data_IF_189625931072
#
_entry.id   IF_189625931072
#
_cell.length_a   1.000
_cell.length_b   1.000
_cell.length_c   1.000
_cell.angle_alpha   90.00
_cell.angle_beta   90.00
_cell.angle_gamma   90.00
#
_symmetry.space_group_name_H-M   'P 1'
#
loop_
_entity.id
_entity.type
_entity.pdbx_description
1 polymer ?
#
# COMPACT_ATOMS: atom_id res chain seq x y z
N UNK A 1 9.92 -28.55 17.87
CA UNK A 1 10.89 -28.21 17.19
C UNK A 1 11.73 -28.81 18.39
N UNK A 2 12.38 -29.52 17.24
CA UNK A 2 13.65 -30.31 17.70
C UNK A 2 14.67 -29.32 17.95
N UNK A 3 15.60 -29.48 18.26
CA UNK A 3 16.97 -28.42 18.81
C UNK A 3 17.98 -28.46 16.98
N UNK A 4 18.20 -29.64 16.17
CA UNK A 4 18.62 -29.61 14.94
C UNK A 4 17.66 -28.28 13.93
N UNK A 5 16.07 -27.96 14.26
CA UNK A 5 15.29 -27.11 13.24
C UNK A 5 15.29 -26.08 14.28
N UNK A 6 15.79 -26.05 15.36
CA UNK A 6 15.72 -24.18 15.86
C UNK A 6 17.19 -24.04 15.36
N UNK A 7 18.23 -24.68 15.36
CA UNK A 7 19.97 -24.11 14.98
C UNK A 7 19.69 -23.86 13.64
N UNK A 8 18.92 -24.58 12.60
CA UNK A 8 18.55 -24.53 11.19
C UNK A 8 18.21 -23.10 11.12
N UNK A 9 16.48 -22.54 11.73
CA UNK A 9 15.86 -21.70 11.49
C UNK A 9 16.69 -20.63 12.21
N UNK A 10 18.03 -20.91 12.93
CA UNK A 10 18.73 -18.91 13.78
C UNK A 10 19.73 -19.07 12.69
N UNK A 11 20.17 -19.88 12.04
CA UNK A 11 21.43 -19.70 10.33
C UNK A 11 20.63 -19.07 9.47
N UNK A 12 19.38 -19.34 8.97
CA UNK A 12 18.87 -18.97 7.94
C UNK A 12 18.44 -17.44 7.99
N UNK A 13 17.79 -16.98 9.64
CA UNK A 13 17.57 -16.00 10.08
C UNK A 13 19.21 -15.07 10.34
N UNK A 14 20.62 -15.53 10.89
CA UNK A 14 21.30 -14.72 10.79
C UNK A 14 21.84 -14.66 8.66
N UNK A 15 21.51 -15.44 8.11
CA UNK A 15 22.32 -15.41 6.78
C UNK A 15 21.13 -14.21 6.19
N UNK A 16 19.88 -14.54 6.80
CA UNK A 16 18.85 -13.62 5.87
C UNK A 16 19.16 -11.63 6.52
N UNK A 17 19.53 -11.65 7.62
CA UNK A 17 20.31 -10.24 8.39
C UNK A 17 21.07 -9.86 7.72
N UNK A 18 22.40 -10.71 7.83
CA UNK A 18 23.19 -10.10 6.61
C UNK A 18 22.98 -9.93 5.46
N UNK A 19 21.92 -10.77 4.42
CA UNK A 19 21.39 -10.44 3.30
C UNK A 19 21.30 -8.63 3.25
N UNK A 20 19.70 -8.77 4.12
CA UNK A 20 18.79 -7.50 4.16
C UNK A 20 19.86 -6.04 4.54
N UNK A 21 21.18 -6.12 5.24
CA UNK A 21 21.61 -5.24 5.99
C UNK A 21 22.96 -4.84 5.09
N UNK A 22 22.98 -6.10 4.36
CA UNK A 22 24.47 -5.92 3.42
C UNK A 22 25.05 -4.43 2.97
N UNK A 23 23.70 -3.46 2.92
CA UNK A 23 24.34 -2.15 2.27
C UNK A 23 24.66 -1.09 3.70
N UNK A 24 24.61 -1.65 4.84
CA UNK A 24 24.96 -0.75 5.99
C UNK A 24 26.63 -0.67 6.49
N UNK A 25 27.34 -0.17 6.30
CA UNK A 25 28.44 0.23 6.38
C UNK A 25 28.88 -0.22 7.66
N UNK A 26 28.51 0.08 8.46
CA UNK A 26 28.70 0.41 9.78
C UNK A 26 28.09 -0.90 10.71
N UNK A 27 29.17 -1.53 11.54
CA UNK A 27 29.01 -2.88 12.31
C UNK A 27 27.98 -2.76 13.25
N UNK A 28 28.04 -1.97 13.71
CA UNK A 28 27.22 -1.64 14.75
C UNK A 28 25.67 -1.54 14.52
N UNK A 29 25.19 -0.59 12.96
CA UNK A 29 24.07 -1.01 12.18
C UNK A 29 23.78 -1.73 11.86
N UNK A 30 24.34 -2.72 11.63
CA UNK A 30 24.37 -4.27 10.49
C UNK A 30 23.90 -4.93 12.35
N UNK A 31 24.49 -5.18 13.25
CA UNK A 31 24.05 -6.06 14.65
C UNK A 31 22.80 -5.43 15.11
N UNK A 32 21.98 -3.43 15.17
CA UNK A 32 21.21 -3.41 15.84
C UNK A 32 19.73 -3.82 14.95
N UNK A 33 19.88 -4.14 13.64
CA UNK A 33 19.67 -4.18 12.64
C UNK A 33 19.01 -5.93 12.76
N UNK A 34 19.84 -6.59 12.94
CA UNK A 34 19.83 -8.45 13.39
C UNK A 34 19.39 -8.11 14.98
N UNK A 35 19.37 -7.73 15.52
CA UNK A 35 18.18 -7.60 17.19
C UNK A 35 16.93 -7.14 16.68
N UNK A 36 17.37 -5.76 15.45
CA UNK A 36 15.27 -5.82 15.60
C UNK A 36 14.89 -6.80 14.70
N UNK A 37 15.40 -7.47 14.07
CA UNK A 37 14.78 -8.56 12.71
C UNK A 37 14.46 -9.74 14.35
N UNK A 38 14.93 -9.79 14.87
CA UNK A 38 15.44 -11.19 15.64
C UNK A 38 13.76 -10.73 16.96
N UNK A 39 13.66 -9.32 17.34
CA UNK A 39 12.45 -8.84 18.64
C UNK A 39 11.09 -8.89 17.83
N UNK A 40 11.17 -8.81 16.23
CA UNK A 40 10.10 -9.03 15.53
C UNK A 40 9.22 -10.33 15.75
N UNK A 41 10.52 -11.49 15.80
CA UNK A 41 9.84 -12.67 15.43
C UNK A 41 9.87 -13.11 16.43
N UNK A 42 10.50 -12.87 17.95
CA UNK A 42 10.25 -13.64 19.44
C UNK A 42 9.00 -13.42 19.23
N UNK A 43 8.33 -14.26 20.27
CA UNK A 43 6.89 -14.54 20.72
C UNK A 43 7.00 -13.47 21.36
N UNK A 44 5.07 -13.30 21.70
CA UNK A 44 4.95 -12.20 22.35
C UNK A 44 3.68 -11.05 21.48
N UNK A 45 2.80 -10.42 22.18
CA UNK A 45 1.62 -10.06 21.98
C UNK A 45 1.95 -8.58 21.84
N UNK A 46 3.03 -8.19 21.47
CA UNK A 46 3.40 -6.55 21.98
C UNK A 46 4.92 -6.72 21.34
N UNK A 47 5.04 -6.03 20.16
CA UNK A 47 6.56 -5.84 19.49
C UNK A 47 6.63 -4.06 19.38
N UNK A 48 6.30 -3.48 20.40
CA UNK A 48 6.84 -2.15 20.47
C UNK A 48 8.61 -2.61 21.07
N UNK A 49 9.38 -1.44 21.47
CA UNK A 49 10.42 -1.47 21.78
C UNK A 49 11.11 -1.61 22.70
N UNK A 50 10.49 -1.44 23.95
CA UNK A 50 10.65 -2.47 25.24
C UNK A 50 10.55 -3.69 25.44
N UNK A 51 9.14 -4.18 25.19
CA UNK A 51 8.59 -5.53 25.46
C UNK A 51 9.79 -6.58 24.83
N UNK A 52 10.09 -5.73 22.98
CA UNK A 52 11.44 -6.34 22.36
C UNK A 52 12.84 -6.54 22.89
N UNK A 53 12.94 -5.29 23.73
CA UNK A 53 14.51 -5.28 24.46
C UNK A 53 14.68 -6.22 25.80
N UNK A 54 13.17 -6.08 26.34
CA UNK A 54 13.19 -6.88 27.62
C UNK A 54 13.23 -8.80 27.31
N UNK A 55 12.73 -9.10 25.98
CA UNK A 55 12.65 -10.41 25.54
C UNK A 55 14.20 -10.74 24.92
N UNK A 56 15.11 -9.64 24.51
CA UNK A 56 16.09 -9.58 23.79
C UNK A 56 17.18 -10.05 24.72
N UNK A 57 16.78 -9.31 25.77
CA UNK A 57 18.31 -9.08 27.16
C UNK A 57 19.14 -8.06 26.65
N UNK A 58 18.65 -6.93 26.40
CA UNK A 58 19.14 -5.63 25.30
C UNK A 58 18.49 -4.45 25.88
N UNK A 59 19.13 -3.43 26.28
CA UNK A 59 18.23 -2.03 26.14
C UNK A 59 17.43 -1.30 25.27
N UNK A 60 16.35 -1.36 25.16
CA UNK A 60 15.52 -0.77 24.21
C UNK A 60 16.13 0.25 23.65
N UNK A 61 16.66 1.05 24.18
CA UNK A 61 17.07 2.29 23.12
C UNK A 61 17.92 2.08 22.06
N UNK A 62 19.10 1.23 21.94
CA UNK A 62 19.42 0.67 21.28
C UNK A 62 18.56 0.39 19.75
N UNK A 63 17.49 -0.06 19.80
CA UNK A 63 16.17 -0.52 19.21
C UNK A 63 15.70 0.82 18.22
N UNK A 64 15.39 1.69 19.50
CA UNK A 64 14.71 2.52 18.86
C UNK A 64 15.49 3.19 17.97
N UNK A 65 16.84 3.86 18.45
CA UNK A 65 17.85 4.57 17.84
C UNK A 65 17.85 3.83 16.11
N UNK A 66 18.10 2.96 16.66
CA UNK A 66 18.01 2.02 14.68
C UNK A 66 17.18 2.37 14.38
N UNK A 67 16.04 2.36 14.70
CA UNK A 67 14.42 2.66 13.70
C UNK A 67 14.33 3.83 13.16
N UNK A 68 14.19 5.15 14.55
CA UNK A 68 14.23 6.56 14.31
C UNK A 68 15.37 7.58 14.19
N UNK A 69 16.37 7.43 14.86
CA UNK A 69 17.79 8.51 14.37
C UNK A 69 19.05 8.19 13.74
N UNK A 70 18.88 6.73 13.69
CA UNK A 70 20.60 5.86 13.09
C UNK A 70 20.22 6.92 11.49
N UNK A 71 21.12 7.60 10.61
CA UNK A 71 21.10 7.61 9.66
C UNK A 71 22.22 6.71 8.58
N UNK A 72 21.26 5.73 8.71
CA UNK A 72 21.54 4.50 7.61
C UNK A 72 20.44 4.81 6.18
N UNK A 73 21.13 4.58 4.89
CA UNK A 73 20.17 4.60 4.06
C UNK A 73 18.91 3.62 3.98
N UNK A 74 17.44 3.74 3.75
CA UNK A 74 16.59 3.04 4.27
C UNK A 74 16.29 2.45 2.59
N UNK A 75 16.53 3.46 1.72
CA UNK A 75 16.15 2.60 0.49
C UNK A 75 16.93 1.51 -0.24
N UNK A 76 18.57 1.01 0.01
CA UNK A 76 18.80 -0.26 -0.32
C UNK A 76 18.35 -1.59 0.04
N UNK A 77 17.83 -1.01 1.65
CA UNK A 77 17.67 -2.09 2.21
C UNK A 77 16.08 -2.31 2.16
N UNK A 78 14.87 -1.46 1.71
CA UNK A 78 14.16 -1.60 1.07
C UNK A 78 13.73 -2.78 -0.38
N UNK A 79 14.84 -2.24 -1.02
CA UNK A 79 15.28 -2.89 -2.27
C UNK A 79 15.18 -4.28 -1.94
N UNK A 80 15.88 -4.14 -1.07
CA UNK A 80 16.85 -5.58 -0.86
C UNK A 80 15.58 -7.07 -0.12
N UNK A 81 14.80 -6.34 0.38
CA UNK A 81 13.54 -7.04 1.23
C UNK A 81 12.34 -7.51 0.27
N UNK A 82 12.37 -6.49 -1.01
CA UNK A 82 11.18 -6.23 -2.13
C UNK A 82 12.03 -7.55 -2.93
N UNK A 83 13.24 -7.56 -3.02
CA UNK A 83 13.58 -8.65 -4.15
C UNK A 83 13.21 -9.69 -3.29
N UNK A 84 14.02 -10.25 -1.93
CA UNK A 84 13.74 -11.19 -1.82
C UNK A 84 11.87 -11.59 -1.01
N UNK A 85 11.06 -10.65 -1.03
CA UNK A 85 9.86 -11.04 -1.27
C UNK A 85 9.05 -11.36 -2.23
N UNK A 86 9.48 -10.44 -3.48
CA UNK A 86 8.95 -11.19 -4.27
C UNK A 86 9.34 -12.51 -4.97
N UNK A 87 11.04 -13.11 -4.94
CA UNK A 87 11.43 -14.13 -5.24
C UNK A 87 11.30 -15.27 -4.34
N UNK A 88 10.35 -15.14 -2.48
CA UNK A 88 9.98 -16.28 -2.05
C UNK A 88 8.37 -16.39 -1.92
N UNK A 89 7.95 -15.40 -2.48
CA UNK A 89 6.11 -15.59 -2.59
C UNK A 89 5.56 -16.15 -4.28
N UNK A 90 6.55 -15.48 -4.95
CA UNK A 90 6.12 -15.89 -6.12
C UNK A 90 4.98 -15.31 -6.35
N UNK A 91 4.93 -13.97 -6.55
CA UNK A 91 3.56 -13.32 -6.58
C UNK A 91 2.42 -13.69 -7.42
N UNK A 92 1.24 -13.88 -8.15
CA UNK A 92 0.62 -13.97 -9.31
C UNK A 92 -0.15 -12.63 -9.67
N UNK A 93 -0.44 -12.01 -8.52
CA UNK A 93 -0.69 -10.32 -8.52
C UNK A 93 -0.02 -9.38 -7.32
N UNK A 94 0.27 -8.43 -7.55
CA UNK A 94 0.32 -7.09 -6.70
C UNK A 94 -1.08 -6.61 -6.68
N UNK A 95 -1.35 -6.09 -5.36
CA UNK A 95 -2.74 -5.67 -4.81
C UNK A 95 -2.34 -4.21 -4.22
N UNK A 96 -3.03 -3.26 -4.35
CA UNK A 96 -3.26 -2.11 -4.14
C UNK A 96 -4.21 -1.91 -2.88
N UNK A 97 -4.10 -1.00 -1.98
CA UNK A 97 -4.85 -1.14 -0.86
C UNK A 97 -4.29 0.13 -0.26
N UNK A 98 -5.69 0.41 0.91
CA UNK A 98 -5.61 1.35 1.57
C UNK A 98 -5.53 0.77 3.05
N UNK A 99 -4.73 1.06 4.20
CA UNK A 99 -4.70 0.55 5.15
C UNK A 99 -5.14 1.86 6.15
N UNK A 100 -6.27 1.77 6.95
CA UNK A 100 -6.58 3.00 8.29
C UNK A 100 -5.79 2.70 9.66
N UNK A 101 -4.78 2.97 10.11
CA UNK A 101 -4.78 3.43 11.23
C UNK A 101 -5.44 4.36 12.28
N UNK A 102 -6.25 3.58 13.51
CA UNK A 102 -6.75 4.69 14.23
C UNK A 102 -5.82 5.25 15.14
N UNK A 103 -6.04 6.31 15.57
CA UNK A 103 -5.11 7.14 16.32
C UNK A 103 -5.72 8.22 17.19
N UNK A 104 -5.75 8.05 18.81
CA UNK A 104 -6.46 8.38 19.76
C UNK A 104 -6.36 10.52 19.69
N UNK A 105 -5.10 10.79 19.08
CA UNK A 105 -5.18 12.27 19.32
C UNK A 105 -5.02 12.99 17.93
N UNK A 106 -4.80 14.03 17.55
CA UNK A 106 -4.96 14.77 16.45
C UNK A 106 -3.52 15.25 16.11
N UNK A 107 -2.51 14.87 16.94
CA UNK A 107 -0.75 14.74 16.77
C UNK A 107 -0.34 14.39 15.28
N UNK A 108 -0.89 12.96 15.49
CA UNK A 108 0.18 11.84 14.23
C UNK A 108 -0.20 12.62 12.69
N UNK A 109 1.12 12.43 12.19
CA UNK A 109 1.23 13.23 11.00
C UNK A 109 -0.03 12.29 10.02
N UNK A 110 -0.92 13.30 9.59
CA UNK A 110 -1.76 12.59 8.09
C UNK A 110 -2.95 12.56 8.52
N UNK A 111 -2.96 12.74 10.49
CA UNK A 111 -3.96 11.95 10.58
C UNK A 111 -5.26 13.06 10.55
N UNK A 112 -6.75 12.50 10.59
CA UNK A 112 -7.73 13.25 9.93
C UNK A 112 -8.92 12.03 10.13
N UNK A 113 -10.57 12.50 10.29
CA UNK A 113 -11.19 12.40 10.51
C UNK A 113 -11.61 11.96 8.83
N UNK A 114 -11.37 10.37 8.76
CA UNK A 114 -12.03 9.63 7.45
C UNK A 114 -12.25 8.22 7.38
N UNK A 115 -12.85 7.85 6.25
CA UNK A 115 -13.38 6.72 6.45
C UNK A 115 -12.35 5.65 6.58
N UNK A 116 -12.64 4.70 7.16
CA UNK A 116 -11.59 3.37 7.37
C UNK A 116 -12.47 1.81 7.24
N UNK A 117 -12.00 1.16 6.06
CA UNK A 117 -12.92 -0.12 6.16
C UNK A 117 -12.36 -1.15 7.30
N UNK A 118 -11.28 -0.71 8.29
CA UNK A 118 -10.67 -1.44 8.99
C UNK A 118 -11.46 -1.24 10.39
N UNK A 119 -12.33 -0.13 10.30
CA UNK A 119 -13.22 0.37 11.39
C UNK A 119 -14.66 0.41 10.96
N UNK A 120 -15.29 0.63 9.84
CA UNK A 120 -16.55 -0.22 9.07
C UNK A 120 -16.98 1.31 8.48
N UNK A 121 -16.37 2.90 9.48
CA UNK A 121 -16.96 4.03 9.77
C UNK A 121 -15.46 5.18 9.86
N UNK A 122 -16.58 6.39 9.96
CA UNK A 122 -15.36 7.19 9.65
C UNK A 122 -15.21 7.92 11.20
N UNK A 123 -13.72 7.76 11.66
CA UNK A 123 -12.72 7.57 12.40
C UNK A 123 -11.84 8.72 12.08
N UNK A 124 -11.14 8.84 13.42
CA UNK A 124 -9.70 9.47 13.21
C UNK A 124 -8.61 8.43 13.06
N UNK A 125 -8.14 8.20 12.19
CA UNK A 125 -7.09 7.43 11.27
C UNK A 125 -5.97 7.87 10.85
N UNK A 126 -4.90 7.75 10.60
CA UNK A 126 -3.84 7.76 9.28
C UNK A 126 -4.10 6.69 8.54
N UNK A 127 -3.64 7.09 6.84
CA UNK A 127 -4.15 6.35 5.95
C UNK A 127 -2.77 6.07 5.20
N UNK A 128 -2.37 4.49 4.95
CA UNK A 128 -1.15 4.14 4.90
C UNK A 128 -1.95 3.71 2.98
N UNK A 129 -1.75 3.87 2.01
CA UNK A 129 -1.88 3.89 0.58
C UNK A 129 -0.79 2.24 0.57
N UNK A 130 -0.61 1.39 0.28
CA UNK A 130 0.00 0.52 0.32
C UNK A 130 0.56 -0.76 -1.64
N UNK A 131 1.14 -1.24 -2.13
CA UNK A 131 1.50 -2.37 -2.96
C UNK A 131 1.47 -3.27 -2.17
N UNK A 132 1.31 -4.65 -2.44
CA UNK A 132 1.28 -5.54 -1.50
C UNK A 132 1.54 -6.78 -3.07
N UNK A 133 2.53 -7.89 -2.72
CA UNK A 133 2.76 -9.16 -3.54
C UNK A 133 2.48 -10.44 -3.07
N UNK A 134 1.27 -10.56 -3.69
CA UNK A 134 0.19 -11.47 -3.39
C UNK A 134 -0.10 -12.87 -4.17
N UNK A 135 -0.38 -13.94 -3.20
CA UNK A 135 -0.76 -15.13 -3.80
C UNK A 135 -2.04 -15.66 -2.84
N UNK A 136 -2.84 -16.83 -3.33
CA UNK A 136 -4.12 -17.30 -2.51
C UNK A 136 -3.13 -17.74 -1.57
N UNK A 137 -2.27 -17.80 -0.80
CA UNK A 137 -1.67 -18.11 0.24
C UNK A 137 -0.92 -17.10 1.21
N UNK A 138 -0.35 -16.35 0.29
CA UNK A 138 1.02 -15.11 1.66
C UNK A 138 0.54 -13.95 0.47
N UNK A 139 1.04 -12.89 1.52
CA UNK A 139 0.98 -11.36 0.73
C UNK A 139 2.40 -10.95 1.64
N UNK A 140 2.51 -10.07 0.93
CA UNK A 140 4.02 -9.34 1.61
C UNK A 140 3.68 -7.54 0.98
N UNK A 141 3.55 -6.48 1.92
CA UNK A 141 3.91 -5.53 1.37
C UNK A 141 5.57 -4.84 0.36
N UNK A 142 5.36 -4.36 -0.13
CA UNK A 142 6.76 -4.03 -1.31
C UNK A 142 6.83 -2.91 -0.91
N UNK A 143 6.01 -1.77 -0.56
CA UNK A 143 5.91 -0.18 -0.58
C UNK A 143 4.55 -0.04 0.08
N UNK A 144 5.46 1.51 0.85
CA UNK A 144 4.00 2.18 1.44
C UNK A 144 4.32 3.64 1.21
N UNK A 145 3.08 4.06 1.42
CA UNK A 145 3.17 5.94 1.77
C UNK A 145 1.87 6.19 2.07
N UNK A 146 2.43 7.45 3.59
CA UNK A 146 1.52 7.75 4.07
C UNK A 146 0.70 8.40 3.50
N UNK A 147 -0.83 9.03 3.22
CA UNK A 147 -1.55 9.87 2.71
C UNK A 147 -1.35 11.01 3.28
N UNK A 148 -1.51 12.14 2.92
CA UNK A 148 -1.44 13.38 3.54
C UNK A 148 -3.08 14.01 2.84
N UNK A 149 -4.03 14.15 4.16
CA UNK A 149 -5.33 14.74 4.05
C UNK A 149 -4.78 16.40 3.91
N UNK A 150 -5.88 16.63 2.83
CA UNK A 150 -5.57 17.88 2.48
C UNK A 150 -5.37 19.28 3.61
N UNK A 151 -6.02 18.91 5.27
CA UNK A 151 -6.14 19.79 6.10
C UNK A 151 -5.03 19.87 6.79
N UNK A 152 -4.04 18.83 6.24
CA UNK A 152 -2.66 18.92 6.54
C UNK A 152 -1.58 19.06 5.67
N UNK A 153 -1.76 20.16 4.49
CA UNK A 153 -1.24 20.88 3.33
C UNK A 153 -1.50 22.43 3.34
N UNK A 154 -0.71 23.12 3.71
CA UNK A 154 -0.91 24.19 3.97
C UNK A 154 -1.14 25.00 2.46
N UNK A 155 -0.69 24.43 1.00
CA UNK A 155 -1.20 24.99 -0.05
C UNK A 155 -2.55 24.44 -0.55
N UNK A 156 -2.90 24.16 0.34
CA UNK A 156 -5.02 23.21 -0.08
C UNK A 156 -5.75 24.45 0.72
N UNK A 157 -5.44 25.21 1.85
CA UNK A 157 -6.27 25.48 2.53
C UNK A 157 -7.05 27.32 2.13
N UNK A 158 -7.84 27.11 2.06
CA UNK A 158 -9.01 28.33 1.47
C UNK A 158 -8.47 29.59 2.24
N UNK A 159 -8.11 29.40 3.48
CA UNK A 159 -7.91 30.84 4.13
C UNK A 159 -6.33 30.83 4.90
N UNK A 160 -5.83 32.21 5.17
CA UNK A 160 -4.33 32.37 5.45
C UNK A 160 -3.82 31.90 6.93
N UNK A 161 -5.39 31.65 7.66
CA UNK A 161 -5.09 31.07 9.18
C UNK A 161 -5.04 29.71 8.90
N UNK A 162 -6.14 29.35 7.94
CA UNK A 162 -5.94 27.27 8.58
C UNK A 162 -4.66 27.44 7.44
N UNK A 163 -4.36 27.68 6.66
CA UNK A 163 -2.62 28.09 5.79
C UNK A 163 -1.60 27.84 7.33
N UNK A 164 -1.88 28.90 7.95
CA UNK A 164 -0.58 28.76 8.84
C UNK A 164 -0.88 27.80 10.14
N UNK A 165 -1.97 27.28 10.74
CA UNK A 165 -2.05 26.29 11.41
C UNK A 165 -1.84 24.74 10.85
N UNK A 166 -2.19 24.90 9.11
CA UNK A 166 -1.18 23.57 8.98
C UNK A 166 0.16 23.23 8.81
N UNK A 167 0.73 24.38 8.34
CA UNK A 167 2.05 25.03 8.39
C UNK A 167 2.84 24.80 9.70
N UNK A 168 2.14 25.11 10.82
CA UNK A 168 2.43 25.00 11.94
C UNK A 168 2.07 23.13 12.88
N UNK A 169 1.17 22.75 12.17
CA UNK A 169 1.24 20.93 12.53
C UNK A 169 2.35 20.31 11.66
N UNK A 170 2.44 21.00 10.47
CA UNK A 170 3.05 19.91 9.32
C UNK A 170 4.96 20.35 10.14
N UNK A 171 5.22 21.20 10.40
CA UNK A 171 6.45 21.75 11.05
C UNK A 171 6.60 20.93 12.69
N UNK A 172 5.54 20.60 13.43
CA UNK A 172 5.55 20.04 14.84
C UNK A 172 5.88 19.00 14.55
N UNK A 173 5.04 17.79 13.23
CA UNK A 173 5.60 16.85 12.67
C UNK A 173 6.29 16.18 11.82
N UNK A 174 7.32 17.20 12.13
CA UNK A 174 8.69 16.72 11.11
C UNK A 174 8.24 16.85 10.11
N UNK A 175 7.26 16.79 9.01
CA UNK A 175 6.92 16.68 7.76
C UNK A 175 7.48 16.77 6.46
N UNK A 176 8.59 16.45 5.95
CA UNK A 176 9.27 17.25 5.14
C UNK A 176 8.44 18.65 3.95
N UNK A 177 8.96 19.70 3.56
CA UNK A 177 8.34 19.96 2.30
C UNK A 177 7.71 19.54 1.20
N UNK A 178 8.78 18.48 0.44
CA UNK A 178 7.96 17.89 -0.48
C UNK A 178 7.01 16.55 -0.40
N UNK A 179 6.71 16.53 1.08
CA UNK A 179 5.55 15.72 1.37
C UNK A 179 3.99 16.06 1.07
N UNK A 180 3.76 15.89 0.10
CA UNK A 180 2.54 17.10 0.02
C UNK A 180 0.96 16.19 0.41
N UNK A 181 0.11 16.94 -0.02
CA UNK A 181 -1.55 16.43 0.05
C UNK A 181 -1.24 15.76 -1.96
N UNK A 182 -1.75 14.64 -2.39
CA UNK A 182 -1.33 14.03 -3.52
C UNK A 182 -2.75 12.68 -3.27
N UNK A 183 -3.46 12.65 -4.71
CA UNK A 183 -4.78 11.66 -4.59
C UNK A 183 -3.99 10.33 -4.50
N UNK A 184 -4.52 9.39 -3.77
CA UNK A 184 -4.14 7.65 -3.22
C UNK A 184 -3.75 7.17 -4.49
N UNK A 185 -3.94 7.64 -5.92
CA UNK A 185 -3.72 6.73 -7.40
C UNK A 185 -2.62 7.26 -7.38
N UNK A 186 -2.22 8.43 -7.14
CA UNK A 186 -1.08 9.10 -7.83
C UNK A 186 0.08 8.03 -6.91
N UNK A 187 -0.29 8.22 -5.90
CA UNK A 187 0.69 7.32 -4.58
C UNK A 187 1.00 6.23 -4.68
N UNK A 188 0.08 5.36 -5.58
CA UNK A 188 0.21 4.31 -6.03
C UNK A 188 0.90 3.87 -7.41
N UNK A 189 0.74 4.73 -8.17
CA UNK A 189 1.55 4.81 -9.50
C UNK A 189 3.01 5.20 -9.25
N UNK A 190 3.35 6.11 -8.09
CA UNK A 190 5.25 6.44 -8.10
C UNK A 190 5.17 5.33 -7.40
N UNK A 191 4.69 4.57 -6.02
CA UNK A 191 5.12 3.39 -5.85
C UNK A 191 5.26 2.17 -7.09
N UNK A 192 5.03 2.16 -7.91
CA UNK A 192 5.10 1.33 -9.14
C UNK A 192 6.70 1.67 -9.85
N UNK A 193 6.64 2.98 -9.74
CA UNK A 193 7.63 3.46 -10.64
C UNK A 193 8.76 3.20 -9.99
N UNK A 194 8.64 3.75 -8.46
CA UNK A 194 9.90 3.27 -7.97
C UNK A 194 10.21 1.53 -7.65
N UNK A 195 9.32 1.00 -7.69
CA UNK A 195 9.60 -0.77 -7.69
C UNK A 195 10.21 -1.05 -9.02
N UNK A 196 9.65 -0.37 -10.50
CA UNK A 196 9.98 -0.78 -11.63
C UNK A 196 11.81 0.06 -11.29
N UNK A 197 12.53 0.95 -10.67
CA UNK A 197 13.01 1.24 -10.75
C UNK A 197 14.59 0.34 -10.15
N UNK A 198 13.84 -0.18 -9.24
CA UNK A 198 14.53 -1.53 -8.83
C UNK A 198 14.31 -2.67 -9.35
N UNK A 199 14.26 -2.64 -10.91
CA UNK A 199 14.05 -3.96 -11.72
C UNK A 199 12.75 -4.94 -11.36
N UNK A 200 12.15 -4.23 -10.23
CA UNK A 200 10.86 -5.45 -10.16
C UNK A 200 9.23 -4.84 -11.26
N UNK A 201 8.42 -5.97 -11.26
CA UNK A 201 7.76 -5.69 -12.49
C UNK A 201 6.31 -6.64 -11.74
N UNK A 202 4.90 -5.95 -11.98
CA UNK A 202 4.25 -6.40 -11.44
C UNK A 202 3.57 -7.89 -12.51
N UNK A 203 3.24 -8.89 -12.02
CA UNK A 203 2.59 -10.16 -13.21
C UNK A 203 1.27 -9.41 -13.39
N UNK A 204 0.42 -8.87 -12.74
CA UNK A 204 -1.04 -8.27 -12.75
C UNK A 204 -1.08 -7.58 -11.40
N UNK A 205 -2.14 -5.55 -11.54
CA UNK A 205 -2.38 -5.34 -10.76
C UNK A 205 -3.95 -5.43 -10.31
N UNK A 206 -4.48 -5.75 -9.25
CA UNK A 206 -5.18 -5.87 -8.48
C UNK A 206 -5.61 -4.61 -7.68
N UNK A 207 -6.83 -3.68 -7.67
CA UNK A 207 -7.17 -2.84 -6.96
C UNK A 207 -8.84 -2.57 -6.97
N UNK A 208 -9.18 -2.29 -5.74
CA UNK A 208 -10.39 -2.52 -5.45
C UNK A 208 -11.56 -1.03 -6.00
N UNK A 209 -12.69 -1.03 -5.76
CA UNK A 209 -13.67 0.25 -7.00
C UNK A 209 -13.28 1.70 -6.21
N UNK A 210 -12.07 1.92 -5.46
CA UNK A 210 -11.72 3.29 -4.72
C UNK A 210 -10.75 4.00 -6.05
N UNK A 211 -10.14 2.72 -6.24
CA UNK A 211 -9.19 3.00 -7.25
C UNK A 211 -9.64 2.54 -8.91
N UNK A 212 -10.49 1.79 -8.96
CA UNK A 212 -11.06 1.06 -10.14
C UNK A 212 -11.92 2.74 -10.98
N UNK A 213 -12.98 2.97 -10.26
CA UNK A 213 -12.95 4.50 -10.72
C UNK A 213 -12.53 5.30 -11.51
N UNK A 214 -11.55 5.31 -10.92
CA UNK A 214 -10.69 6.35 -11.23
C UNK A 214 -9.79 6.15 -12.96
N UNK A 215 -10.59 6.69 -13.80
CA UNK A 215 -9.84 6.83 -14.80
C UNK A 215 -8.32 7.21 -15.32
N UNK A 216 -8.12 8.53 -14.36
CA UNK A 216 -6.33 8.46 -15.00
C UNK A 216 -5.78 7.36 -14.51
N UNK A 217 -6.00 6.66 -12.95
CA UNK A 217 -5.65 5.76 -12.54
C UNK A 217 -5.17 4.28 -13.88
N UNK A 218 -6.32 4.20 -14.08
CA UNK A 218 -6.43 2.76 -14.98
C UNK A 218 -5.22 3.23 -16.46
N UNK A 219 -5.58 4.60 -16.73
CA UNK A 219 -4.36 4.92 -17.86
C UNK A 219 -3.12 5.04 -17.60
N UNK A 220 -2.56 5.79 -16.27
CA UNK A 220 -1.51 5.57 -16.03
C UNK A 220 -0.86 3.94 -15.52
N UNK A 221 -1.85 3.15 -15.66
CA UNK A 221 -1.65 1.83 -15.36
C UNK A 221 -1.29 1.24 -17.02
N UNK A 222 -2.10 1.46 -18.02
CA UNK A 222 -2.32 1.68 -19.46
C UNK A 222 -0.73 1.78 -20.03
N UNK A 223 -0.56 3.05 -19.85
CA UNK A 223 0.50 4.07 -20.06
C UNK A 223 2.19 3.35 -20.07
N UNK A 224 1.90 2.61 -18.72
CA UNK A 224 3.11 1.80 -18.09
C UNK A 224 3.21 0.57 -18.81
N UNK A 225 2.34 -0.13 -19.91
CA UNK A 225 2.51 -1.34 -20.13
C UNK A 225 1.93 -2.56 -18.74
N UNK A 226 1.28 -1.95 -18.07
CA UNK A 226 0.85 -3.03 -16.51
C UNK A 226 -0.58 -3.30 -16.86
N UNK A 227 -1.15 -4.89 -16.91
CA UNK A 227 -1.94 -5.53 -16.94
C UNK A 227 -2.68 -5.30 -15.79
N UNK A 228 -3.61 -5.18 -15.55
CA UNK A 228 -4.79 -4.67 -14.69
C UNK A 228 -5.76 -5.71 -14.43
N UNK A 229 -6.57 -5.82 -13.18
CA UNK A 229 -8.06 -6.36 -12.57
C UNK A 229 -8.60 -5.31 -11.52
N UNK A 230 -9.38 -4.80 -12.20
CA UNK A 230 -9.81 -3.63 -10.76
C UNK A 230 -11.53 -3.42 -10.91
N UNK A 231 -11.87 -3.36 -9.24
CA UNK A 231 -13.41 -3.59 -9.41
C UNK A 231 -14.10 -2.20 -9.55
N UNK A 232 -15.14 -2.25 -10.22
CA UNK A 232 -15.70 -0.92 -10.50
C UNK A 232 -16.92 -0.98 -9.69
N UNK A 233 -18.02 0.16 -9.38
CA UNK A 233 -19.07 -0.07 -9.10
C UNK A 233 -20.35 -0.12 -10.05
N UNK A 234 -21.32 -0.62 -9.08
CA UNK A 234 -22.58 -1.44 -9.69
C UNK A 234 -23.35 -0.19 -10.67
N UNK A 235 -23.16 0.67 -10.77
CA UNK A 235 -23.31 2.02 -11.31
C UNK A 235 -22.74 2.66 -12.62
N UNK A 236 -21.45 1.82 -12.87
CA UNK A 236 -20.08 2.38 -13.64
C UNK A 236 -20.96 1.81 -15.16
N UNK A 237 -20.87 3.12 -15.78
CA UNK A 237 -21.42 2.49 -17.39
C UNK A 237 -20.81 2.27 -17.83
N UNK A 238 -20.36 1.48 -19.04
CA UNK A 238 -19.33 0.66 -19.74
C UNK A 238 -19.75 1.33 -20.96
N UNK A 239 -19.36 1.05 -21.97
CA UNK A 239 -19.64 1.22 -23.82
C UNK A 239 -19.39 -0.09 -23.98
N UNK A 240 -20.02 -0.39 -25.41
CA UNK A 240 -19.75 -2.19 -25.55
C UNK A 240 -18.51 -1.05 -26.72
N UNK A 241 -17.66 -2.38 -27.21
CA UNK A 241 -16.76 -2.01 -27.54
C UNK A 241 -17.04 -1.98 -29.11
N UNK A 242 -16.96 -0.94 -29.99
CA UNK A 242 -16.90 -0.34 -31.10
C UNK A 242 -15.93 -1.48 -32.03
N UNK A 243 -16.62 -1.99 -33.23
CA UNK A 243 -16.39 -2.94 -33.75
C UNK A 243 -15.37 -2.44 -34.77
N UNK A 244 -14.16 -2.88 -35.27
CA UNK A 244 -13.25 -2.13 -35.77
C UNK A 244 -13.69 -2.04 -36.86
N UNK A 245 -13.89 -0.82 -37.72
CA UNK A 245 -14.81 -0.19 -38.77
C UNK A 245 -14.33 -0.58 -39.81
N UNK A 246 -14.85 -1.84 -40.44
CA UNK A 246 -14.51 -2.82 -41.63
C UNK A 246 -15.33 -2.14 -42.69
N UNK A 247 -15.00 -1.10 -43.16
CA UNK A 247 -15.25 0.12 -44.37
C UNK A 247 -14.37 0.31 -44.73
N UNK A 248 -13.64 0.02 -46.14
CA UNK A 248 -12.26 0.06 -46.93
C UNK A 248 -12.64 1.55 -47.17
N UNK A 249 -11.68 2.63 -47.50
CA UNK A 249 -11.38 3.89 -47.64
C UNK A 249 -12.73 3.78 -49.04
N UNK A 250 -13.80 4.46 -48.70
CA UNK A 250 -14.57 5.40 -49.77
C UNK A 250 -13.54 6.41 -50.78
N UNK A 251 -13.96 6.05 -51.99
CA UNK A 251 -12.88 6.77 -52.75
C UNK A 251 -13.94 8.67 -52.47
N UNK A 252 -12.85 9.66 -52.51
CA UNK A 252 -13.66 11.15 -52.35
C UNK A 252 -14.79 11.46 -53.43
N UNK A 253 -15.78 11.13 -53.50
CA UNK A 253 -16.74 11.90 -53.79
C UNK A 253 -18.56 11.50 -54.18
N UNK A 254 -18.85 11.27 -52.77
CA UNK A 254 -20.58 11.10 -53.27
C UNK A 254 -20.90 11.72 -52.16
N UNK A 255 -22.07 12.62 -52.51
CA UNK A 255 -22.75 13.63 -51.82
C UNK A 255 -23.67 12.75 -50.12
N UNK A 256 -23.16 14.12 -49.50
CA UNK A 256 -24.16 13.64 -48.19
C UNK A 256 -25.20 13.50 -48.17
N UNK A 257 -25.87 12.19 -47.35
CA UNK A 257 -27.20 11.94 -46.88
C UNK A 257 -27.14 11.84 -45.36
N UNK A 258 -27.95 13.40 -44.84
CA UNK A 258 -27.60 13.37 -43.50
C UNK A 258 -28.70 11.80 -42.56
N UNK A 259 -27.91 11.02 -42.09
CA UNK A 259 -28.10 9.89 -41.09
C UNK A 259 -28.50 10.72 -40.13
N UNK A 260 -29.61 10.61 -38.94
CA UNK A 260 -29.80 10.62 -37.68
C UNK A 260 -29.06 9.28 -36.75
N UNK A 261 -28.56 10.09 -36.01
CA UNK A 261 -27.55 9.33 -35.13
C UNK A 261 -28.53 8.74 -33.95
N UNK A 262 -28.41 8.28 -33.71
CA UNK A 262 -29.02 6.66 -32.93
C UNK A 262 -28.33 6.70 -31.56
N UNK A 263 -28.70 7.06 -30.40
CA UNK A 263 -27.94 7.37 -29.50
C UNK A 263 -27.07 5.94 -28.51
N UNK A 264 -26.26 5.88 -27.98
CA UNK A 264 -25.12 4.68 -28.03
C UNK A 264 -26.25 4.19 -26.95
N UNK A 265 -26.16 2.14 -26.97
CA UNK A 265 -27.26 1.66 -25.71
C UNK A 265 -26.32 1.96 -24.75
N UNK A 266 -26.79 2.17 -23.55
CA UNK A 266 -25.82 2.22 -22.53
C UNK A 266 -26.11 0.78 -22.04
N UNK A 267 -24.90 -0.35 -21.70
CA UNK A 267 -25.00 -1.74 -21.15
C UNK A 267 -24.82 -1.17 -19.82
N UNK A 268 -25.67 -1.93 -18.88
CA UNK A 268 -25.60 -2.22 -17.20
C UNK A 268 -25.02 -3.48 -17.56
N UNK A 269 -23.84 -3.54 -16.44
CA UNK A 269 -23.32 -5.46 -15.97
C UNK A 269 -24.48 -5.67 -15.37
N UNK A 270 -24.61 -7.16 -15.48
CA UNK A 270 -25.79 -7.93 -14.70
C UNK A 270 -25.06 -8.46 -13.41
N UNK A 271 -25.58 -8.46 -11.93
CA UNK A 271 -24.88 -8.31 -10.74
C UNK A 271 -24.07 -9.63 -10.52
N UNK A 272 -24.00 -10.35 -11.62
CA UNK A 272 -23.73 -12.26 -11.37
C UNK A 272 -22.33 -12.62 -11.78
N UNK A 273 -21.76 -12.82 -11.39
CA UNK A 273 -20.50 -13.39 -11.98
C UNK A 273 -20.57 -14.60 -11.34
N UNK A 274 -20.82 -15.73 -11.97
CA UNK A 274 -20.70 -17.14 -11.13
C UNK A 274 -19.10 -17.46 -10.54
N UNK A 275 -18.79 -17.48 -9.12
CA UNK A 275 -17.83 -17.32 -9.05
C UNK A 275 -16.78 -16.31 -7.91
N UNK A 276 -17.46 -15.38 -7.60
CA UNK A 276 -17.13 -14.62 -6.98
C UNK A 276 -18.13 -14.88 -5.46
N UNK A 277 -17.89 -15.64 -4.59
CA UNK A 277 -18.38 -15.23 -3.34
C UNK A 277 -16.97 -14.98 -2.29
N UNK A 278 -17.76 -13.71 -2.03
CA UNK A 278 -16.68 -13.06 -0.83
C UNK A 278 -16.78 -14.70 0.05
N UNK A 279 -15.34 -15.06 0.93
CA UNK A 279 -14.98 -15.24 1.92
C UNK A 279 -15.70 -14.54 3.08
N UNK A 280 -16.27 -14.71 3.71
CA UNK A 280 -16.57 -13.96 5.00
C UNK A 280 -15.34 -13.99 5.94
N UNK A 281 -14.99 -13.17 6.08
CA UNK A 281 -13.89 -12.95 7.16
C UNK A 281 -14.01 -13.91 8.03
N UNK A 282 -13.27 -14.83 8.04
CA UNK A 282 -12.88 -16.19 9.30
C UNK A 282 -12.85 -15.60 10.62
N UNK A 283 -13.76 -14.71 11.69
CA UNK A 283 -13.38 -14.34 12.88
C UNK A 283 -12.86 -15.56 13.39
N UNK A 284 -11.63 -14.99 13.81
CA UNK A 284 -10.46 -15.95 14.63
C UNK A 284 -11.20 -16.16 15.54
N UNK A 285 -11.59 -17.75 16.13
CA UNK A 285 -12.15 -18.12 17.45
C UNK A 285 -11.35 -17.65 18.94
N UNK A 286 -11.50 -17.16 19.92
CA UNK A 286 -11.07 -16.70 20.62
C UNK A 286 -10.83 -15.25 21.62
N UNK A 287 -11.96 -14.49 21.16
CA UNK A 287 -12.06 -12.86 22.38
C UNK A 287 -13.28 -13.42 22.91
N UNK A 288 -13.24 -13.90 24.08
CA UNK A 288 -14.27 -14.01 25.07
C UNK A 288 -14.12 -12.30 25.90
N UNK A 289 -15.32 -11.87 26.08
CA UNK A 289 -15.37 -10.16 26.19
C UNK A 289 -15.66 -10.50 28.17
N UNK A 290 -14.94 -10.12 28.75
CA UNK A 290 -15.28 -10.44 30.25
C UNK A 290 -16.64 -10.00 30.81
N UNK A 291 -17.23 -10.58 31.71
CA UNK A 291 -18.55 -10.33 32.17
C UNK A 291 -17.98 -9.28 33.40
N UNK A 292 -19.10 -8.29 33.61
CA UNK A 292 -19.37 -7.64 34.14
C UNK A 292 -19.51 -7.78 35.78
N UNK A 293 -18.90 -7.26 36.68
CA UNK A 293 -19.79 -7.23 37.67
C UNK A 293 -18.36 -6.04 38.19
#
# INVERSE_FOLDING_TARGET
>A
MRQDEIETVRGELESFVQDVFASLVRKDQRAKGGLYLQGLMLEGRRKSMQPMGERLGVDYQQLQQFVSSSPWPVEPVRRRLCSRAVELIGPQAWVIDDTGFPKDGPASPGVARQHSGSLGKIGNVQIGVSVHAATDHASCPLDWRLFIPESWDDTCSETNEAAAQAAARRAKAQIPDMVRNRPKWELALEMLDELASWGLAPPLICADADYGEIGAFRTGLTDRGIGYVVQVKSSTSVHAPTPPSSSPPTPAGAARRRGRATAPTRFRPRSSWPGWHRKSSRTCPGARAPAGS
#
